data_IF_538007176643
#
_entry.id   IF_538007176643
#
_cell.length_a   1.000
_cell.length_b   1.000
_cell.length_c   1.000
_cell.angle_alpha   90.00
_cell.angle_beta   90.00
_cell.angle_gamma   90.00
#
_symmetry.space_group_name_H-M   'P 1'
#
loop_
_entity.id
_entity.type
_entity.pdbx_description
1 polymer ?
#
# COMPACT_ATOMS: atom_id res chain seq x y z
N UNK A 1 0.71 -21.29 -1.25
CA UNK A 1 2.68 -21.53 -1.32
C UNK A 1 3.32 -20.95 -0.40
N UNK A 2 3.63 -21.67 0.88
CA UNK A 2 3.85 -21.63 2.62
C UNK A 2 5.68 -21.70 2.03
N UNK A 3 6.41 -21.18 1.14
CA UNK A 3 7.88 -20.99 0.67
C UNK A 3 8.16 -19.66 0.71
N UNK A 4 7.18 -18.97 0.78
CA UNK A 4 7.61 -17.37 0.46
C UNK A 4 6.84 -16.58 1.49
N UNK A 5 7.85 -15.14 2.12
CA UNK A 5 7.23 -14.32 2.58
C UNK A 5 6.84 -13.29 2.07
N UNK A 6 5.69 -12.49 2.59
CA UNK A 6 5.21 -11.64 2.13
C UNK A 6 5.27 -10.17 2.82
N UNK A 7 4.76 -9.19 2.60
CA UNK A 7 5.01 -8.13 3.62
C UNK A 7 3.86 -8.25 4.49
N UNK A 8 3.58 -7.70 5.78
CA UNK A 8 2.45 -8.08 6.42
C UNK A 8 1.81 -6.70 6.26
N UNK A 9 2.40 -5.28 6.20
CA UNK A 9 1.90 -4.30 5.85
C UNK A 9 2.96 -3.56 4.31
N UNK A 10 3.40 -2.58 4.39
CA UNK A 10 4.45 -2.05 3.68
C UNK A 10 5.64 -2.86 3.59
N UNK A 11 6.12 -2.91 2.27
CA UNK A 11 7.71 -3.46 2.15
C UNK A 11 8.97 -2.99 2.38
N UNK A 12 8.29 -1.51 2.80
CA UNK A 12 9.61 -0.40 3.63
C UNK A 12 9.31 -0.28 4.96
N UNK A 13 8.55 -1.40 5.96
CA UNK A 13 8.48 -0.97 7.18
C UNK A 13 9.35 -1.88 7.89
N UNK A 14 10.34 -0.76 8.56
CA UNK A 14 11.27 -1.08 9.48
C UNK A 14 11.40 -2.81 10.53
N UNK A 15 11.89 -3.07 10.88
CA UNK A 15 11.96 -4.21 12.11
C UNK A 15 12.06 -3.49 13.13
N UNK A 16 12.04 -4.06 14.64
CA UNK A 16 11.95 -3.75 15.64
C UNK A 16 13.81 -3.84 15.76
N UNK A 17 14.13 -3.29 16.38
CA UNK A 17 16.14 -3.14 16.69
C UNK A 17 15.93 -4.46 16.92
N UNK A 18 15.34 -4.64 18.00
CA UNK A 18 15.91 -6.26 18.67
C UNK A 18 16.14 -7.51 17.89
N UNK A 19 15.32 -7.17 16.95
CA UNK A 19 15.31 -8.55 15.71
C UNK A 19 15.84 -8.55 14.83
N UNK A 20 16.92 -7.33 14.51
CA UNK A 20 18.11 -7.07 13.85
C UNK A 20 18.86 -8.20 13.49
N UNK A 21 19.54 -8.83 14.85
CA UNK A 21 20.15 -10.16 14.60
C UNK A 21 19.41 -11.16 13.83
N UNK A 22 18.21 -10.98 13.55
CA UNK A 22 17.95 -12.78 13.16
C UNK A 22 17.35 -12.30 11.62
N UNK A 23 18.18 -11.42 11.00
CA UNK A 23 18.25 -11.01 9.40
C UNK A 23 18.71 -12.10 8.79
N UNK A 24 19.90 -12.26 9.42
CA UNK A 24 20.81 -13.07 9.38
C UNK A 24 20.74 -14.79 9.48
N UNK A 25 19.53 -15.58 9.65
CA UNK A 25 19.02 -16.97 10.04
C UNK A 25 17.27 -16.32 8.63
N UNK A 26 17.86 -17.42 7.96
CA UNK A 26 16.13 -17.39 7.18
C UNK A 26 15.36 -18.07 7.91
N UNK A 27 15.93 -19.22 8.69
CA UNK A 27 15.12 -19.76 9.81
C UNK A 27 13.86 -19.00 10.70
N UNK A 28 14.86 -18.26 10.45
CA UNK A 28 14.04 -16.93 11.82
C UNK A 28 13.66 -15.77 11.17
N UNK A 29 13.46 -15.24 9.74
CA UNK A 29 12.50 -14.51 9.58
C UNK A 29 11.18 -14.58 9.72
N UNK A 30 10.66 -15.30 10.05
CA UNK A 30 9.04 -15.53 10.55
C UNK A 30 9.07 -14.99 11.82
N UNK A 31 10.11 -15.03 12.38
CA UNK A 31 10.22 -14.19 14.23
C UNK A 31 10.35 -12.82 14.28
N UNK A 32 10.20 -11.94 13.13
CA UNK A 32 11.15 -10.63 12.71
C UNK A 32 9.69 -9.93 13.43
N UNK A 33 9.46 -8.68 14.20
CA UNK A 33 8.64 -7.61 14.05
C UNK A 33 8.85 -6.89 13.35
N UNK A 34 7.68 -6.20 12.99
CA UNK A 34 7.69 -5.22 12.08
C UNK A 34 7.00 -3.89 13.07
N UNK A 35 7.98 -3.01 13.34
CA UNK A 35 7.37 -1.25 13.65
C UNK A 35 6.43 -0.82 12.93
N UNK A 36 5.49 -1.14 12.61
CA UNK A 36 3.79 -1.22 12.20
C UNK A 36 3.07 -1.00 12.92
N UNK A 37 1.72 -0.26 13.41
CA UNK A 37 0.63 0.25 14.42
C UNK A 37 -0.42 0.36 13.98
N UNK A 38 -1.45 -0.36 14.21
CA UNK A 38 -2.83 0.29 13.88
C UNK A 38 -3.67 1.17 14.90
N UNK A 39 -4.27 1.68 14.47
CA UNK A 39 -5.30 2.63 15.12
C UNK A 39 -6.80 1.77 14.84
N UNK A 40 -7.64 1.56 16.14
CA UNK A 40 -8.59 0.95 16.02
C UNK A 40 -9.94 1.47 16.60
N UNK A 41 -10.82 1.82 16.25
CA UNK A 41 -12.07 1.95 17.04
C UNK A 41 -13.25 1.49 16.71
N UNK A 42 -13.71 0.79 17.90
CA UNK A 42 -14.89 0.18 18.15
C UNK A 42 -14.55 -1.41 17.27
N UNK A 43 -13.77 -1.82 17.24
CA UNK A 43 -13.41 -2.89 16.19
C UNK A 43 -13.39 -2.58 15.21
N UNK A 44 -12.72 -1.48 14.32
CA UNK A 44 -12.67 -1.12 13.20
C UNK A 44 -11.45 -0.69 12.92
N UNK A 45 -10.28 -0.86 12.14
CA UNK A 45 -9.31 -0.20 11.89
C UNK A 45 -9.80 0.91 11.12
N UNK A 46 -9.06 2.33 11.62
CA UNK A 46 -9.43 3.65 11.25
C UNK A 46 -8.16 4.40 10.81
N UNK A 47 -6.89 4.20 11.10
CA UNK A 47 -5.62 3.98 10.16
C UNK A 47 -4.29 3.31 10.71
N UNK A 48 -3.43 3.08 10.08
CA UNK A 48 -2.18 2.61 9.98
C UNK A 48 -1.20 3.10 9.50
N UNK A 49 -0.39 2.69 9.98
CA UNK A 49 1.32 3.43 9.86
C UNK A 49 2.39 2.49 10.26
N UNK A 50 3.62 2.85 9.60
CA UNK A 50 5.12 2.29 10.69
C UNK A 50 6.26 3.16 10.10
N UNK A 51 6.91 2.90 10.94
CA UNK A 51 8.55 3.38 10.53
C UNK A 51 8.86 2.99 9.62
N UNK A 52 9.93 3.96 9.04
CA UNK A 52 10.52 2.91 7.65
C UNK A 52 11.81 3.35 7.68
N UNK A 53 12.56 1.75 7.17
CA UNK A 53 13.58 1.97 6.69
C UNK A 53 14.51 2.84 6.02
N UNK A 54 14.96 3.43 6.58
CA UNK A 54 15.92 4.54 6.28
C UNK A 54 17.25 4.04 5.57
N UNK A 55 17.53 2.97 6.12
CA UNK A 55 19.17 2.06 5.71
C UNK A 55 18.50 1.68 3.95
N UNK A 56 19.48 2.15 3.09
CA UNK A 56 19.46 1.88 1.39
C UNK A 56 19.62 -0.01 1.88
N UNK A 57 20.74 -0.35 2.71
CA UNK A 57 21.39 -1.54 2.28
C UNK A 57 20.25 -2.71 2.78
N UNK A 58 19.70 -2.62 3.92
CA UNK A 58 18.83 -3.64 4.64
C UNK A 58 17.26 -3.33 3.66
N UNK A 59 17.06 -2.56 3.05
CA UNK A 59 15.87 -2.34 2.03
C UNK A 59 16.13 -3.02 0.63
N UNK A 60 17.30 -3.21 0.54
CA UNK A 60 17.66 -3.42 -0.42
C UNK A 60 17.64 -5.41 -0.50
N UNK A 61 18.16 -5.24 0.90
CA UNK A 61 17.90 -7.47 1.40
C UNK A 61 16.38 -7.55 1.47
N UNK A 62 15.94 -6.66 1.99
CA UNK A 62 14.03 -6.69 2.09
C UNK A 62 13.62 -7.07 1.07
N UNK A 63 13.94 -6.11 -0.10
CA UNK A 63 12.70 -6.54 -0.98
C UNK A 63 13.51 -7.67 -2.16
N UNK A 64 14.59 -7.92 -1.91
CA UNK A 64 15.68 -8.53 -3.08
C UNK A 64 15.15 -10.28 -2.75
N UNK A 65 16.10 -10.12 -1.08
CA UNK A 65 16.63 -11.55 -0.34
C UNK A 65 15.50 -11.99 -0.16
N UNK A 66 14.34 -11.17 0.99
CA UNK A 66 13.24 -11.85 1.44
C UNK A 66 12.06 -11.84 1.31
N UNK A 67 11.35 -10.74 0.21
CA UNK A 67 10.33 -10.41 -0.43
C UNK A 67 10.47 -10.70 -2.15
N UNK A 68 11.76 -11.00 -2.79
CA UNK A 68 11.54 -11.37 -3.75
C UNK A 68 11.21 -10.41 -5.22
N UNK A 69 11.35 -9.42 -4.75
CA UNK A 69 10.21 -8.22 -5.48
C UNK A 69 11.75 -7.56 -6.80
N UNK A 70 11.23 -7.12 -7.77
CA UNK A 70 12.02 -6.23 -8.42
C UNK A 70 12.62 -4.93 -7.85
N UNK A 71 13.73 -4.58 -7.90
CA UNK A 71 14.14 -3.36 -7.18
C UNK A 71 14.35 -2.37 -8.35
N UNK A 72 14.45 -2.54 -9.79
CA UNK A 72 14.59 -1.58 -11.04
C UNK A 72 13.77 -0.50 -10.82
N UNK A 73 12.53 -1.01 -10.60
CA UNK A 73 11.56 0.33 -10.40
C UNK A 73 11.56 1.72 -9.47
N UNK A 74 12.09 0.63 -8.28
CA UNK A 74 12.38 1.95 -7.11
C UNK A 74 13.86 1.82 -6.77
N UNK A 75 14.38 2.27 -7.82
CA UNK A 75 16.03 2.21 -7.50
C UNK A 75 16.36 3.67 -7.11
N UNK A 76 15.25 4.68 -7.78
CA UNK A 76 15.24 6.02 -7.31
C UNK A 76 15.04 6.40 -5.93
N UNK A 77 13.95 5.72 -5.29
CA UNK A 77 14.15 5.54 -4.11
C UNK A 77 15.12 5.32 -3.01
N UNK A 78 15.28 3.70 -3.07
CA UNK A 78 16.69 3.02 -2.63
C UNK A 78 18.08 3.89 -2.80
N UNK A 79 18.10 4.75 -4.19
CA UNK A 79 19.86 6.14 -4.22
C UNK A 79 19.31 7.23 -3.45
N UNK A 80 18.09 7.46 -3.40
CA UNK A 80 17.52 8.45 -1.71
C UNK A 80 18.02 8.25 -0.95
N UNK A 81 17.72 7.02 -0.45
CA UNK A 81 17.85 6.60 1.01
C UNK A 81 19.55 6.09 1.46
N UNK A 82 20.52 6.28 0.40
CA UNK A 82 21.92 6.20 0.78
C UNK A 82 22.57 7.99 0.50
N UNK A 83 21.81 9.01 0.08
CA UNK A 83 21.90 10.24 0.45
C UNK A 83 21.64 10.69 2.17
N UNK A 84 21.28 9.71 2.45
CA UNK A 84 21.78 10.52 4.22
C UNK A 84 20.05 10.75 4.41
N UNK A 85 19.01 9.61 4.17
CA UNK A 85 17.50 10.08 4.34
C UNK A 85 17.90 9.51 6.40
N UNK A 86 17.02 10.50 6.69
CA UNK A 86 16.73 10.68 8.36
C UNK A 86 16.03 9.10 8.50
N UNK A 87 15.80 8.83 9.82
CA UNK A 87 14.63 7.90 10.34
C UNK A 87 13.71 8.43 10.55
N UNK A 88 12.82 7.92 9.83
CA UNK A 88 11.47 8.61 9.39
C UNK A 88 9.92 7.66 9.55
N UNK A 89 9.01 7.92 10.11
CA UNK A 89 7.55 6.79 10.42
C UNK A 89 6.20 8.01 9.88
N UNK A 90 5.41 7.81 9.79
CA UNK A 90 4.08 7.89 9.07
C UNK A 90 2.69 6.79 9.16
N UNK A 91 1.86 7.65 9.33
CA UNK A 91 0.44 7.14 9.58
C UNK A 91 -0.41 7.33 8.42
N UNK A 92 -1.56 6.70 7.67
CA UNK A 92 -2.56 6.96 7.12
C UNK A 92 -3.82 6.65 7.77
N UNK A 93 -4.55 7.85 7.78
CA UNK A 93 -5.84 7.10 8.37
C UNK A 93 -7.22 7.32 7.37
N UNK A 94 -8.00 6.55 7.50
CA UNK A 94 -9.16 5.70 6.43
C UNK A 94 -10.44 6.82 6.64
N UNK A 95 -9.98 8.02 5.98
CA UNK A 95 -11.25 8.94 6.43
C UNK A 95 -12.53 9.08 6.24
N UNK A 96 -13.01 8.13 5.41
CA UNK A 96 -14.41 7.79 5.21
C UNK A 96 -14.93 6.97 6.34
N UNK A 97 -13.96 6.15 6.37
CA UNK A 97 -14.07 5.41 7.84
C UNK A 97 -14.24 5.92 9.44
N UNK A 98 -13.40 6.97 9.57
CA UNK A 98 -13.34 7.92 10.91
C UNK A 98 -14.29 8.15 10.64
N UNK A 99 -14.79 9.07 9.42
CA UNK A 99 -16.15 10.13 9.26
C UNK A 99 -17.61 9.03 9.51
N UNK A 100 -17.92 7.63 9.16
CA UNK A 100 -18.61 7.18 9.04
C UNK A 100 -19.01 6.61 10.73
N UNK A 101 -18.22 6.74 11.37
CA UNK A 101 -17.73 6.01 12.45
C UNK A 101 -18.15 7.18 13.77
N UNK A 102 -17.93 8.33 13.55
CA UNK A 102 -18.25 9.71 14.07
C UNK A 102 -19.72 9.81 14.21
N UNK A 103 -19.89 9.77 12.78
CA UNK A 103 -21.18 9.77 12.41
C UNK A 103 -22.38 9.06 12.36
N UNK A 104 -21.99 7.42 13.14
CA UNK A 104 -22.65 6.99 13.32
C UNK A 104 -23.42 6.11 11.84
N UNK A 105 -22.73 6.08 10.82
CA UNK A 105 -23.38 5.82 9.66
C UNK A 105 -22.84 4.30 9.41
N UNK A 106 -24.40 3.61 9.17
CA UNK A 106 -23.73 2.21 8.20
C UNK A 106 -22.99 2.01 7.47
N UNK A 107 -23.00 2.58 6.50
CA UNK A 107 -21.67 2.62 5.20
C UNK A 107 -20.69 3.63 4.99
N UNK A 108 -19.72 3.58 4.53
CA UNK A 108 -18.59 4.77 4.13
C UNK A 108 -19.54 5.62 2.72
N UNK A 109 -20.31 5.34 1.98
CA UNK A 109 -20.92 6.14 1.18
C UNK A 109 -21.90 6.96 1.46
N UNK A 110 -22.22 7.28 2.77
CA UNK A 110 -23.10 8.08 3.40
C UNK A 110 -22.68 9.33 4.01
N UNK A 111 -21.27 9.11 4.13
CA UNK A 111 -20.35 10.22 4.49
C UNK A 111 -19.39 10.75 2.53
N UNK A 112 -19.90 10.22 1.98
CA UNK A 112 -19.08 10.42 0.76
C UNK A 112 -20.23 11.55 -0.16
N UNK A 113 -19.89 12.38 -0.93
CA UNK A 113 -21.10 13.55 -1.24
C UNK A 113 -21.93 12.69 -2.76
N UNK A 114 -20.63 11.82 -3.37
CA UNK A 114 -21.25 11.39 -4.90
C UNK A 114 -20.45 9.91 -4.84
N UNK A 115 -20.62 8.77 -4.02
CA UNK A 115 -20.17 7.40 -3.63
C UNK A 115 -20.38 6.57 -5.26
N UNK A 116 -19.65 5.81 -5.34
CA UNK A 116 -19.41 5.15 -6.25
C UNK A 116 -19.98 3.77 -5.94
N UNK A 117 -20.76 2.38 -6.85
CA UNK A 117 -21.24 0.92 -6.96
C UNK A 117 -19.81 0.44 -6.15
N UNK A 118 -20.13 -1.00 -5.77
CA UNK A 118 -19.10 -2.26 -5.60
C UNK A 118 -18.53 -2.18 -6.84
N UNK A 119 -18.77 -2.14 -7.99
CA UNK A 119 -18.48 -2.04 -9.57
C UNK A 119 -17.49 -1.06 -10.37
N UNK A 120 -17.82 0.08 -9.12
CA UNK A 120 -16.84 1.15 -9.64
C UNK A 120 -17.64 2.33 -10.69
N UNK A 121 -18.74 2.00 -9.96
CA UNK A 121 -20.03 2.65 -11.47
C UNK A 121 -20.32 3.88 -10.24
N UNK A 122 -20.37 5.12 -11.27
CA UNK A 122 -21.58 6.38 -11.06
C UNK A 122 -22.61 6.28 -11.71
N UNK A 123 -23.85 5.86 -10.75
CA UNK A 123 -25.14 6.08 -10.97
C UNK A 123 -25.64 7.31 -11.58
N UNK A 124 -25.14 8.44 -11.28
CA UNK A 124 -25.77 9.78 -11.24
C UNK A 124 -25.48 10.14 -12.38
N UNK A 125 -23.88 10.26 -12.93
CA UNK A 125 -23.50 10.57 -14.36
C UNK A 125 -22.82 9.21 -15.51
N UNK A 126 -23.58 8.27 -14.88
CA UNK A 126 -23.42 7.12 -15.67
C UNK A 126 -22.14 6.66 -16.26
N UNK A 127 -21.35 7.26 -14.89
CA UNK A 127 -19.71 6.89 -15.70
C UNK A 127 -19.52 5.57 -14.99
N UNK A 128 -18.68 4.84 -15.55
CA UNK A 128 -17.33 5.23 -16.74
C UNK A 128 -18.55 5.26 -17.75
N UNK A 129 -18.08 6.40 -18.83
CA UNK A 129 -19.14 6.11 -20.35
C UNK A 129 -18.17 5.93 -21.38
N UNK A 130 -18.42 5.25 -22.41
CA UNK A 130 -17.87 5.46 -23.85
C UNK A 130 -16.96 6.78 -24.34
N UNK A 131 -15.89 6.39 -24.85
CA UNK A 131 -14.96 7.50 -25.41
C UNK A 131 -15.12 7.71 -26.83
N UNK A 132 -14.80 9.16 -27.16
CA UNK A 132 -15.07 9.03 -29.02
C UNK A 132 -13.68 8.44 -29.36
N UNK A 133 -14.20 7.78 -30.89
CA UNK A 133 -12.60 7.46 -31.30
C UNK A 133 -11.54 8.46 -31.81
N UNK A 134 -12.13 9.71 -31.81
CA UNK A 134 -10.82 11.29 -32.18
C UNK A 134 -9.84 11.04 -31.12
N UNK A 135 -10.53 11.13 -29.85
CA UNK A 135 -10.07 11.52 -28.81
C UNK A 135 -8.99 10.10 -28.36
N UNK A 136 -9.60 8.83 -28.64
CA UNK A 136 -8.14 7.52 -28.17
C UNK A 136 -7.25 7.67 -29.71
N UNK A 137 -8.03 8.55 -30.67
CA UNK A 137 -6.78 8.36 -31.97
C UNK A 137 -5.67 9.79 -31.45
N UNK A 138 -6.20 10.76 -30.80
CA UNK A 138 -5.29 11.69 -30.34
C UNK A 138 -4.33 11.16 -29.36
N UNK A 139 -4.75 10.65 -28.16
CA UNK A 139 -3.92 9.99 -27.40
C UNK A 139 -3.02 8.89 -28.14
N UNK A 140 -3.37 8.12 -28.82
CA UNK A 140 -2.67 7.14 -29.54
C UNK A 140 -2.90 5.63 -28.76
N UNK A 141 -4.22 5.79 -28.37
CA UNK A 141 -4.75 4.46 -27.12
C UNK A 141 -5.84 4.08 -28.09
N UNK A 142 -5.70 2.28 -27.94
CA UNK A 142 -6.81 1.41 -28.84
C UNK A 142 -7.75 0.80 -27.50
N UNK A 143 -8.96 0.32 -27.63
CA UNK A 143 -9.75 0.19 -26.72
C UNK A 143 -9.72 -1.48 -27.73
N UNK A 144 -8.75 -2.56 -26.90
CA UNK A 144 -8.72 -4.11 -27.40
C UNK A 144 -10.34 -4.53 -27.16
N UNK A 145 -11.25 -5.19 -27.92
CA UNK A 145 -12.50 -6.38 -27.30
C UNK A 145 -11.46 -7.42 -26.50
N UNK A 146 -12.39 -7.04 -25.39
CA UNK A 146 -11.94 -8.33 -24.21
C UNK A 146 -12.19 -9.36 -25.39
N UNK A 147 -10.90 -10.27 -24.78
CA UNK A 147 -11.08 -11.91 -25.39
C UNK A 147 -11.69 -12.42 -24.00
N UNK A 148 -13.01 -12.99 -24.36
CA UNK A 148 -13.32 -13.56 -24.01
C UNK A 148 -12.86 -15.17 -23.21
#
# INVERSE_FOLDING_TARGET
DRTKFESTHHPFTAPVDEHLSLLSSKKDWSRITGQHYDLVLNGFEVGGGSIRIHNSKLQRFILKDVLHLPVEHLEHLLEALEYGAPPHGGIALGLDRLLALVLETEHIRDVIAFPKTSQGKDLMSQAPSAVEQSELDYYYLKINKKID
#
